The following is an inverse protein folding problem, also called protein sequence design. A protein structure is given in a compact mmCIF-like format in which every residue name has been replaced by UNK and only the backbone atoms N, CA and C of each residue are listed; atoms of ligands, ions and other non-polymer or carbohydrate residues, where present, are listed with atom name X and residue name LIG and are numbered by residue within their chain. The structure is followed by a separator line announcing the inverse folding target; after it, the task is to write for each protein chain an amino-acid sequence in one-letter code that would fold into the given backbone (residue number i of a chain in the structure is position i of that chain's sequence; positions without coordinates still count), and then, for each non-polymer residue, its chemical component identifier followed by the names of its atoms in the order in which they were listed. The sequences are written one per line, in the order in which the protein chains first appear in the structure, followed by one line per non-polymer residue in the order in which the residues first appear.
data_IF_698442745542
#
_entry.id   IF_698442745542
#
_cell.length_a   1.000
_cell.length_b   1.000
_cell.length_c   1.000
_cell.angle_alpha   90.00
_cell.angle_beta   90.00
_cell.angle_gamma   90.00
#
_symmetry.space_group_name_H-M   'P 1'
#
loop_
_entity.id
_entity.type
_entity.pdbx_description
1 polymer ?
#
# COMPACT_ATOMS: atom_id res chain seq x y z
N UNK A 1 -3.23 15.95 -5.26
CA UNK A 1 -4.01 16.34 -4.13
C UNK A 1 -3.83 15.78 -3.09
N UNK A 2 -4.21 15.34 -2.06
CA UNK A 2 -3.83 14.54 -1.03
C UNK A 2 -4.34 13.45 -0.16
N UNK A 3 -3.83 12.27 -0.38
CA UNK A 3 -4.02 11.12 0.63
C UNK A 3 -5.56 11.51 2.10
N UNK A 4 -4.91 12.44 2.75
CA UNK A 4 -5.79 12.99 3.41
C UNK A 4 -7.00 13.21 3.07
N UNK A 5 -7.39 13.52 2.22
CA UNK A 5 -8.66 14.15 1.55
C UNK A 5 -9.52 12.90 1.29
N UNK A 6 -8.90 11.87 1.29
CA UNK A 6 -9.56 10.27 0.50
C UNK A 6 -9.87 9.91 1.77
N UNK A 7 -11.60 9.17 1.25
CA UNK A 7 -12.18 8.22 2.40
C UNK A 7 -11.40 6.78 1.86
N UNK A 8 -11.28 6.58 0.89
CA UNK A 8 -11.39 5.44 0.09
C UNK A 8 -10.32 5.35 -1.08
N UNK A 9 -9.04 4.75 -1.33
CA UNK A 9 -7.74 4.42 -1.94
C UNK A 9 -7.52 3.22 -2.53
N UNK A 10 -7.55 2.62 -4.08
CA UNK A 10 -6.76 1.76 -4.29
C UNK A 10 -5.14 2.12 -4.60
N UNK A 11 -4.48 0.73 -3.87
CA UNK A 11 -3.16 0.87 -3.95
C UNK A 11 -2.32 0.36 -4.78
N UNK A 12 -1.01 0.99 -5.41
CA UNK A 12 -0.62 -0.28 -5.94
C UNK A 12 1.29 0.36 -5.24
N UNK A 13 2.03 -0.98 -4.81
CA UNK A 13 3.48 -0.60 -4.46
C UNK A 13 4.25 -0.29 -5.62
N UNK A 14 5.21 0.12 -6.04
CA UNK A 14 5.40 0.89 -7.25
C UNK A 14 7.21 0.71 -6.89
N UNK A 15 7.91 0.93 -5.34
CA UNK A 15 9.38 0.99 -5.26
C UNK A 15 9.90 0.48 -3.84
N UNK A 16 10.66 -0.85 -4.17
CA UNK A 16 11.17 -0.87 -3.01
C UNK A 16 13.17 -0.66 -2.74
N UNK A 17 13.23 -0.53 -1.67
CA UNK A 17 14.34 0.07 -1.38
C UNK A 17 15.68 -0.98 -1.77
N UNK A 18 16.64 -0.97 -1.66
CA UNK A 18 18.19 -1.93 -2.47
C UNK A 18 17.98 -2.14 -1.57
N UNK A 19 18.31 -4.07 -1.55
CA UNK A 19 18.64 -5.24 -1.04
C UNK A 19 17.33 -5.67 -0.13
N UNK A 20 16.21 -5.10 -0.25
CA UNK A 20 15.13 -5.56 0.69
C UNK A 20 13.88 -6.29 -0.53
N UNK A 21 13.49 -7.05 -0.12
CA UNK A 21 12.67 -8.23 -0.70
C UNK A 21 11.00 -8.28 0.08
N UNK A 22 11.01 -7.62 1.24
CA UNK A 22 10.23 -7.78 2.35
C UNK A 22 9.22 -6.36 2.16
N UNK A 23 8.41 -6.69 2.83
CA UNK A 23 7.04 -5.00 3.29
C UNK A 23 7.66 -3.81 3.67
N UNK A 24 9.29 -3.84 4.54
CA UNK A 24 9.71 -3.30 5.31
C UNK A 24 10.95 -2.39 3.84
N UNK A 25 11.10 -3.22 2.89
CA UNK A 25 11.41 -2.58 1.66
C UNK A 25 10.55 -1.74 0.93
N UNK A 26 9.12 -1.52 0.59
CA UNK A 26 8.32 -0.97 0.15
C UNK A 26 8.21 0.51 1.07
N UNK A 27 8.95 1.53 -0.26
CA UNK A 27 9.27 2.39 0.28
C UNK A 27 7.96 3.56 -0.50
N UNK A 28 7.75 3.30 -1.49
CA UNK A 28 6.57 4.26 -2.51
C UNK A 28 5.60 3.34 -3.08
N UNK A 29 4.28 3.81 -2.76
CA UNK A 29 3.33 3.47 -3.58
C UNK A 29 2.57 4.64 -4.30
N UNK A 30 1.74 3.65 -5.45
CA UNK A 30 0.99 4.88 -6.05
C UNK A 30 -0.54 4.63 -5.93
N UNK A 31 -1.65 5.71 -5.76
CA UNK A 31 -2.80 5.34 -5.51
C UNK A 31 -4.18 6.30 -6.33
N UNK A 32 -5.22 5.49 -6.76
CA UNK A 32 -6.03 7.24 -7.66
C UNK A 32 -6.64 8.07 -6.92
N UNK A 33 -6.89 9.03 -7.12
CA UNK A 33 -7.66 10.47 -6.78
C UNK A 33 -8.62 10.90 -7.87
N UNK A 34 -9.02 11.81 -7.73
CA UNK A 34 -9.85 12.51 -8.70
C UNK A 34 -9.45 12.88 -9.51
N UNK A 35 -7.89 13.50 -9.45
CA UNK A 35 -7.39 13.78 -10.65
C UNK A 35 -6.25 13.31 -11.16
N UNK A 36 -6.37 11.63 -10.93
CA UNK A 36 -5.69 10.78 -11.45
C UNK A 36 -4.90 9.90 -10.98
N UNK A 37 -3.53 9.21 -11.03
CA UNK A 37 -3.00 9.06 -9.92
C UNK A 37 -2.06 9.76 -9.26
N UNK A 38 -1.51 9.25 -8.10
CA UNK A 38 -0.88 10.18 -7.08
C UNK A 38 0.58 9.41 -6.06
N UNK A 39 1.60 9.53 -6.13
CA UNK A 39 2.45 9.04 -5.58
C UNK A 39 2.88 9.17 -4.25
N UNK A 40 2.99 8.27 -2.84
CA UNK A 40 2.95 8.98 -1.70
C UNK A 40 3.91 7.85 -1.21
N UNK A 41 4.71 8.32 0.11
CA UNK A 41 5.57 7.44 0.71
C UNK A 41 4.83 6.15 1.68
N UNK A 42 5.62 5.29 1.37
CA UNK A 42 4.63 4.21 2.74
C UNK A 42 4.40 4.58 4.17
N UNK A 43 5.09 5.50 4.11
CA UNK A 43 4.71 5.96 5.89
C UNK A 43 3.72 7.09 6.06
N UNK A 44 3.13 8.20 4.66
CA UNK A 44 2.28 9.00 4.65
C UNK A 44 0.96 7.96 4.82
N UNK A 45 0.78 6.73 3.73
CA UNK A 45 -0.02 5.92 3.30
C UNK A 45 -0.31 5.33 5.02
N UNK A 46 0.75 4.86 6.01
CA UNK A 46 1.10 4.32 7.05
C UNK A 46 -0.19 5.03 7.86
N UNK A 47 0.55 6.40 8.10
CA UNK A 47 -0.31 7.50 8.99
C UNK A 47 -1.43 7.79 8.82
N UNK A 48 -1.76 7.83 7.35
CA UNK A 48 -3.47 7.97 6.65
C UNK A 48 -4.20 7.07 7.33
N UNK A 49 -4.37 5.45 6.97
CA UNK A 49 -4.62 4.54 7.76
C UNK A 49 -5.16 4.71 9.07
N UNK A 50 -3.80 4.72 9.67
CA UNK A 50 -4.09 4.72 11.07
C UNK A 50 -4.99 6.22 11.56
N UNK A 51 -5.13 7.14 10.62
CA UNK A 51 -6.00 8.42 11.45
C UNK A 51 -6.70 8.37 10.96
N UNK A 52 -7.21 8.41 9.84
CA UNK A 52 -8.31 8.77 8.59
C UNK A 52 -9.66 8.29 8.91
N UNK A 53 -9.48 6.72 9.55
CA UNK A 53 -10.63 5.92 9.52
C UNK A 53 -10.66 5.32 7.94
N UNK A 54 -10.14 5.65 7.01
CA UNK A 54 -10.08 5.54 5.54
C UNK A 54 -9.84 4.11 5.01
N UNK A 55 -10.46 3.79 3.80
CA UNK A 55 -10.34 2.51 4.08
C UNK A 55 -9.55 1.96 2.48
N UNK A 56 -8.06 1.72 2.62
CA UNK A 56 -7.06 1.21 1.56
C UNK A 56 -7.18 0.10 0.40
N UNK A 57 -7.50 -0.03 -0.22
CA UNK A 57 -7.15 -1.68 -0.64
C UNK A 57 -6.33 -1.65 -1.95
N UNK A 58 -5.84 -3.07 -2.17
CA UNK A 58 -4.69 -3.46 -3.06
C UNK A 58 -5.09 -3.19 -4.47
N UNK A 59 -4.61 -2.56 -5.51
CA UNK A 59 -4.96 -2.60 -6.43
C UNK A 59 -3.87 -3.88 -7.56
N UNK A 60 -5.07 -4.92 -8.05
CA UNK A 60 -4.17 -5.82 -9.09
C UNK A 60 -4.11 -5.03 -10.03
N UNK A 61 -2.67 -5.83 -11.36
CA UNK A 61 -2.75 -5.51 -12.41
C UNK A 61 -3.51 -5.22 -13.37
N UNK A 62 -4.75 -6.15 -13.24
CA UNK A 62 -5.90 -6.43 -13.75
C UNK A 62 -6.57 -5.31 -13.71
N UNK A 63 -6.61 -4.26 -12.60
CA UNK A 63 -7.53 -3.47 -12.28
C UNK A 63 -8.27 -3.33 -11.15
N UNK A 64 -8.44 -4.58 -11.03
CA UNK A 64 -9.86 -5.25 -9.67
C UNK A 64 -8.77 -5.23 -8.47
N UNK A 65 -10.02 -4.30 -7.91
CA UNK A 65 -9.95 -4.26 -6.28
C UNK A 65 -9.32 -5.49 -5.44
N UNK A 66 -8.40 -5.51 -5.42
CA UNK A 66 -7.56 -6.70 -4.05
C UNK A 66 -7.69 -6.67 -2.71
N UNK A 67 -7.45 -7.23 -1.97
CA UNK A 67 -7.60 -7.03 -0.02
C UNK A 67 -7.69 -6.18 0.40
N UNK A 68 -8.31 -5.35 1.76
CA UNK A 68 -7.58 -4.32 2.05
C UNK A 68 -6.71 -4.46 2.61
N UNK A 69 -5.82 -3.18 2.48
CA UNK A 69 -4.48 -2.73 3.55
C UNK A 69 -5.20 -2.62 5.06
N UNK A 70 -4.06 -3.04 5.53
CA UNK A 70 -3.79 -2.77 7.00
C UNK A 70 -2.51 -2.66 7.69
N UNK A 71 -2.94 -1.90 8.95
CA UNK A 71 -1.49 -1.45 9.26
C UNK A 71 -1.37 -2.43 10.27
N UNK A 72 -0.24 -3.42 10.14
CA UNK A 72 0.35 -4.20 11.46
C UNK A 72 1.33 -3.29 11.66
N UNK A 73 1.24 -3.41 13.34
CA UNK A 73 2.20 -3.07 14.53
C UNK A 73 3.14 -4.40 14.61
N UNK A 74 4.42 -4.11 14.18
CA UNK A 74 5.13 -5.68 13.99
C UNK A 74 6.53 -4.90 15.32
N UNK A 75 6.33 -5.10 16.86
CA UNK A 75 7.44 -4.85 17.44
C UNK A 75 7.79 -3.40 17.82
N UNK A 76 9.11 -2.98 16.89
CA UNK A 76 9.34 -1.38 16.50
C UNK A 76 9.09 -0.74 15.70
N UNK A 77 8.09 -1.10 14.72
CA UNK A 77 7.68 -0.81 12.90
C UNK A 77 6.04 -1.35 12.88
N UNK A 78 5.68 0.01 12.09
CA UNK A 78 4.44 0.04 11.74
C UNK A 78 4.63 -0.58 9.75
N UNK A 79 3.97 -1.58 9.57
CA UNK A 79 4.17 -1.86 8.00
C UNK A 79 2.88 -1.78 7.56
N UNK A 80 2.39 -1.55 6.33
CA UNK A 80 1.58 -1.97 5.51
C UNK A 80 1.09 -3.31 5.22
N UNK A 81 0.08 -4.21 5.08
CA UNK A 81 -0.52 -5.69 4.66
C UNK A 81 -1.47 -6.00 4.07
N UNK A 82 -1.78 -6.69 3.30
CA UNK A 82 -2.70 -6.72 1.96
C UNK A 82 -3.23 -8.30 2.65
N UNK A 83 -2.24 -9.34 2.90
CA UNK A 83 -2.93 -10.08 3.03
C UNK A 83 -2.11 -11.54 2.21
N UNK A 84 -1.58 -13.02 2.41
CA UNK A 84 -1.35 -13.60 2.24
C UNK A 84 -1.67 -13.96 0.51
N UNK A 85 -1.03 -13.94 -0.28
CA UNK A 85 -1.32 -14.76 -1.87
C UNK A 85 -1.09 -16.06 -1.65
N UNK A 86 -0.95 -16.99 -2.97
CA UNK A 86 -1.27 -18.56 -2.83
C UNK A 86 0.04 -19.24 -2.94
N UNK A 87 0.74 -17.94 -3.19
CA UNK A 87 2.47 -18.28 -3.26
C UNK A 87 3.10 -18.10 -1.84
N UNK A 88 2.17 -17.89 -0.75
CA UNK A 88 2.54 -17.37 0.31
C UNK A 88 3.26 -15.77 1.15
N UNK A 89 3.14 -15.29 -0.20
CA UNK A 89 3.66 -14.25 0.23
C UNK A 89 2.78 -12.98 0.50
N UNK A 90 3.11 -11.77 1.10
CA UNK A 90 2.14 -10.74 0.73
C UNK A 90 1.73 -10.33 -0.44
N UNK A 91 0.47 -10.07 -0.77
CA UNK A 91 -0.21 -9.56 -2.11
C UNK A 91 0.32 -8.44 -2.52
N UNK A 92 0.85 -7.39 -1.42
CA UNK A 92 1.24 -6.24 -2.42
C UNK A 92 2.99 -6.15 -2.15
N UNK A 93 3.44 -7.16 -1.90
CA UNK A 93 5.02 -8.13 -2.49
C UNK A 93 5.16 -8.12 -4.07
N UNK A 94 4.09 -8.93 -4.44
CA UNK A 94 3.18 -9.83 -5.43
C UNK A 94 3.25 -8.67 -6.75
N UNK A 95 3.08 -7.34 -6.59
CA UNK A 95 2.90 -6.25 -7.31
C UNK A 95 4.23 -6.07 -8.16
N UNK A 96 3.59 -5.73 -9.35
CA UNK A 96 5.10 -5.40 -10.13
C UNK A 96 5.18 -3.67 -10.22
N UNK A 97 6.74 -3.81 -10.03
CA UNK A 97 7.18 -2.46 -8.80
C UNK A 97 8.03 -1.80 -10.63
N UNK A 98 7.84 -0.46 -10.56
CA UNK A 98 8.08 0.36 -11.49
C UNK A 98 9.07 1.39 -11.37
#
# INVERSE_FOLDING_TARGET
MSLASQSMVLVTAIRLANGHDDLDGVTTVRWEGNAGPEESSIGDLVVWIARSRGHAYLQWPSGQRGPRLQVANQRTRRSVRSGLTADGSDGLLSLPRF
#
